data_IF_056086813230
#
_entry.id   IF_056086813230
#
_cell.length_a   1.000
_cell.length_b   1.000
_cell.length_c   1.000
_cell.angle_alpha   90.00
_cell.angle_beta   90.00
_cell.angle_gamma   90.00
#
_symmetry.space_group_name_H-M   'P 1'
#
loop_
_entity.id
_entity.type
_entity.pdbx_description
1 polymer ?
#
# COMPACT_ATOMS: atom_id res chain seq x y z
N UNK A 1 12.21 -11.90 -8.86
CA UNK A 1 12.34 -10.44 -7.44
C UNK A 1 11.13 -10.09 -8.08
N UNK A 2 10.00 -9.81 -6.75
CA UNK A 2 8.94 -8.41 -7.20
C UNK A 2 9.29 -7.75 -6.18
N UNK A 3 9.08 -6.25 -6.82
CA UNK A 3 9.32 -4.94 -5.72
C UNK A 3 10.47 -4.67 -6.08
N UNK A 4 10.46 -3.57 -6.63
CA UNK A 4 11.92 -2.89 -6.75
C UNK A 4 13.03 -2.13 -5.15
N UNK A 5 14.29 -2.62 -5.50
CA UNK A 5 15.21 -2.26 -4.21
C UNK A 5 14.33 -1.41 -3.19
N UNK A 6 13.80 -0.30 -3.63
CA UNK A 6 13.50 0.28 -2.23
C UNK A 6 11.46 -0.46 -2.28
N UNK A 7 11.48 -0.38 -1.24
CA UNK A 7 10.09 -0.96 0.15
C UNK A 7 9.22 0.35 -0.15
N UNK A 8 9.10 1.55 -0.03
CA UNK A 8 8.28 2.19 -0.50
C UNK A 8 8.56 3.53 -1.29
N UNK A 9 9.04 2.55 -3.24
CA UNK A 9 9.11 3.55 -4.32
C UNK A 9 7.99 3.52 -4.95
N UNK A 10 7.99 4.53 -5.72
CA UNK A 10 6.33 4.86 -6.08
C UNK A 10 5.61 3.37 -6.63
N UNK A 11 6.32 3.15 -7.70
CA UNK A 11 6.13 1.81 -8.38
C UNK A 11 5.68 0.68 -7.69
N UNK A 12 6.54 0.45 -6.64
CA UNK A 12 6.40 -1.01 -5.53
C UNK A 12 4.89 -0.98 -5.03
N UNK A 13 4.67 0.97 -4.29
CA UNK A 13 3.07 1.17 -4.07
C UNK A 13 2.43 0.67 -5.11
N UNK A 14 2.61 1.36 -6.15
CA UNK A 14 1.68 1.21 -7.27
C UNK A 14 1.07 0.02 -8.00
N UNK A 15 2.29 -1.28 -7.56
CA UNK A 15 1.53 -2.79 -7.74
C UNK A 15 1.38 -3.28 -6.42
N UNK A 16 1.84 -3.23 -5.46
CA UNK A 16 0.98 -3.15 -3.87
C UNK A 16 -0.67 -2.51 -4.31
N UNK A 17 -0.56 -1.86 -4.81
CA UNK A 17 -2.06 -0.78 -4.73
C UNK A 17 -2.55 -1.55 -5.46
N UNK A 18 -2.40 -1.94 -6.89
CA UNK A 18 -3.12 -2.57 -8.08
C UNK A 18 -3.15 -4.28 -7.88
N UNK A 19 -2.10 -4.76 -7.59
CA UNK A 19 -2.60 -5.94 -6.65
C UNK A 19 -3.86 -6.18 -4.99
N UNK A 20 -4.04 -5.09 -4.51
CA UNK A 20 -4.49 -5.01 -3.42
C UNK A 20 -5.67 -4.34 -3.10
N UNK A 21 -6.77 -4.60 -2.37
CA UNK A 21 -8.33 -4.18 -2.42
C UNK A 21 -8.13 -3.33 -1.16
N UNK A 22 -6.69 -3.50 -0.52
CA UNK A 22 -6.80 -2.99 1.04
C UNK A 22 -5.80 -2.08 1.50
N UNK A 23 -5.41 -1.82 2.25
CA UNK A 23 -4.53 -1.03 2.70
C UNK A 23 -3.93 -2.32 3.70
N UNK A 24 -4.44 -3.46 4.20
CA UNK A 24 -4.21 -4.57 5.37
C UNK A 24 -3.03 -4.93 4.48
N UNK A 25 -3.67 -5.62 3.26
CA UNK A 25 -2.94 -6.54 1.92
C UNK A 25 -1.91 -6.01 1.48
N UNK A 26 -1.98 -4.82 1.54
CA UNK A 26 -0.99 -3.86 1.16
C UNK A 26 0.53 -4.30 2.47
N UNK A 27 0.24 -3.95 3.95
CA UNK A 27 0.83 -4.48 4.90
C UNK A 27 1.41 -5.95 5.00
N UNK A 28 0.33 -6.85 4.67
CA UNK A 28 0.52 -8.47 4.51
C UNK A 28 1.96 -8.54 3.54
N UNK A 29 1.60 -7.90 2.43
CA UNK A 29 2.86 -7.92 0.97
C UNK A 29 4.21 -7.25 1.49
N UNK A 30 3.86 -6.50 2.02
CA UNK A 30 5.09 -5.78 2.51
C UNK A 30 5.47 -6.75 4.32
N UNK A 31 4.99 -6.94 4.85
CA UNK A 31 5.57 -7.83 6.06
C UNK A 31 5.89 -6.99 7.04
N UNK A 32 4.13 -5.79 7.04
CA UNK A 32 4.19 -4.93 7.81
C UNK A 32 3.43 -5.71 8.68
N UNK A 33 3.45 -4.93 10.66
CA UNK A 33 2.65 -5.37 11.36
C UNK A 33 1.62 -4.37 10.97
N UNK A 34 -0.20 -4.98 11.34
CA UNK A 34 -0.83 -3.80 11.04
C UNK A 34 -1.12 -3.44 12.32
N UNK A 35 -0.33 -2.42 12.14
CA UNK A 35 0.01 -1.51 13.39
C UNK A 35 -0.61 0.10 12.75
N UNK A 36 -1.36 0.96 13.51
CA UNK A 36 -1.88 2.35 12.96
C UNK A 36 -1.18 3.35 12.45
N UNK A 37 0.46 3.45 12.72
CA UNK A 37 1.63 3.83 12.21
C UNK A 37 1.89 3.17 10.93
N UNK A 38 1.70 1.89 10.49
CA UNK A 38 1.97 1.83 9.52
C UNK A 38 1.14 1.92 8.40
N UNK A 39 -0.04 1.56 8.86
CA UNK A 39 -1.77 2.47 8.31
C UNK A 39 -1.61 3.78 7.88
N UNK A 40 -1.36 4.71 8.30
CA UNK A 40 -1.17 5.97 8.16
C UNK A 40 0.48 6.38 7.08
N UNK A 41 1.42 5.33 7.08
CA UNK A 41 2.26 5.95 6.26
C UNK A 41 2.34 5.52 4.98
N UNK A 42 1.63 4.14 4.74
CA UNK A 42 1.17 3.17 3.57
C UNK A 42 -0.05 4.74 2.85
N UNK A 43 -0.95 5.11 3.62
CA UNK A 43 -2.09 6.42 3.33
C UNK A 43 -1.28 7.61 2.51
N UNK A 44 -0.36 7.93 3.51
CA UNK A 44 0.49 9.18 3.29
C UNK A 44 1.36 8.97 1.99
N UNK A 45 1.59 7.77 1.64
CA UNK A 45 2.66 7.12 0.76
C UNK A 45 1.44 7.44 -0.78
N UNK A 46 0.85 6.40 -0.73
CA UNK A 46 0.03 6.45 -1.73
C UNK A 46 -0.84 7.72 -2.43
N UNK A 47 -1.18 9.00 -0.93
CA UNK A 47 -1.51 10.38 -1.56
C UNK A 47 -0.65 10.86 -2.22
N UNK A 48 0.55 11.00 -1.91
CA UNK A 48 2.10 11.52 -2.04
C UNK A 48 2.17 10.90 -3.42
N UNK A 49 1.97 9.25 -3.76
CA UNK A 49 1.95 9.46 -5.17
C UNK A 49 0.79 9.22 -6.43
N UNK A 50 -0.44 10.08 -5.46
CA UNK A 50 -1.39 10.36 -6.68
C UNK A 50 -2.04 8.84 -6.88
N UNK A 51 -2.20 7.92 -5.83
CA UNK A 51 -2.53 6.64 -6.75
C UNK A 51 -3.81 6.46 -6.44
N UNK A 52 -4.46 5.92 -6.98
CA UNK A 52 -6.24 5.68 -6.65
C UNK A 52 -5.92 4.43 -6.02
N UNK A 53 -6.86 4.89 -5.19
CA UNK A 53 -7.26 3.84 -3.93
C UNK A 53 -9.00 3.45 -4.08
N UNK A 54 -9.63 4.01 -5.07
CA UNK A 54 -11.06 3.86 -5.43
C UNK A 54 -11.52 2.52 -5.26
N UNK A 55 -11.10 1.37 -5.92
CA UNK A 55 -10.99 0.20 -5.99
C UNK A 55 -10.89 -0.14 -4.53
N UNK A 56 -10.69 0.80 -3.64
CA UNK A 56 -10.24 -0.34 -2.32
C UNK A 56 -11.76 -0.66 -1.71
N UNK A 57 -12.05 -2.11 -1.18
CA UNK A 57 -13.35 -2.35 -0.45
C UNK A 57 -13.10 -2.18 0.58
N UNK A 58 -13.14 -0.61 1.37
CA UNK A 58 -13.59 -0.40 2.27
C UNK A 58 -14.99 -0.79 2.96
N UNK A 59 -14.94 -2.39 3.10
CA UNK A 59 -16.36 -2.84 3.92
C UNK A 59 -16.35 -1.82 5.38
N UNK A 60 -17.25 -1.14 5.67
CA UNK A 60 -17.77 -0.16 6.27
C UNK A 60 -18.36 -1.29 7.45
#
# INVERSE_FOLDING_TARGET
>A
MKYCRKKYSKENIEILVKESTSVRQILIKLELKEAGGNYSLIKRKIKEFGLNTSHFCSKG
#
